data_IF_056675933897
#
_entry.id   IF_056675933897
#
_cell.length_a   1.000
_cell.length_b   1.000
_cell.length_c   1.000
_cell.angle_alpha   90.00
_cell.angle_beta   90.00
_cell.angle_gamma   90.00
#
_symmetry.space_group_name_H-M   'P 1'
#
loop_
_entity.id
_entity.type
_entity.pdbx_description
1 polymer ?
#
# COMPACT_ATOMS: atom_id res chain seq x y z
N UNK A 1 -1.09 23.16 -0.61
CA UNK A 1 -2.23 22.11 -0.08
C UNK A 1 -2.00 21.23 -1.32
N UNK A 2 -1.70 20.15 -0.98
CA UNK A 2 -1.74 19.08 -2.19
C UNK A 2 -2.95 18.02 -1.87
N UNK A 3 -3.78 17.94 -2.43
CA UNK A 3 -4.68 17.28 -1.90
C UNK A 3 -4.24 15.75 -2.51
N UNK A 4 -4.10 14.84 -1.87
CA UNK A 4 -3.69 13.51 -2.70
C UNK A 4 -5.01 13.38 -3.23
N UNK A 5 -5.11 12.78 -4.23
CA UNK A 5 -6.47 12.59 -5.15
C UNK A 5 -6.93 10.98 -4.52
N UNK A 6 -6.27 10.40 -4.13
CA UNK A 6 -6.36 8.64 -4.40
C UNK A 6 -6.66 8.04 -3.08
N UNK A 7 -7.37 8.36 -2.07
CA UNK A 7 -8.21 7.42 -1.36
C UNK A 7 -7.49 6.13 -0.54
N UNK A 8 -6.28 6.68 -0.53
CA UNK A 8 -5.25 4.94 -0.44
C UNK A 8 -5.13 5.08 1.00
N UNK A 9 -5.69 3.97 1.81
CA UNK A 9 -5.77 4.05 2.99
C UNK A 9 -3.83 3.98 3.29
N UNK A 10 -3.33 4.83 4.14
CA UNK A 10 -1.87 4.48 4.37
C UNK A 10 -1.89 4.36 5.96
N UNK A 11 -1.16 3.06 5.94
CA UNK A 11 -0.83 2.31 7.76
C UNK A 11 0.31 2.76 7.74
N UNK A 12 0.60 2.33 9.08
CA UNK A 12 2.11 2.45 9.63
C UNK A 12 2.61 1.31 9.18
N UNK A 13 3.76 0.68 9.24
CA UNK A 13 4.34 -0.69 9.40
C UNK A 13 3.94 -1.10 10.56
N UNK A 14 3.09 -2.22 10.36
CA UNK A 14 2.53 -3.44 11.20
C UNK A 14 3.82 -4.10 11.56
N UNK A 15 4.56 -4.63 12.78
CA UNK A 15 5.59 -5.14 12.94
C UNK A 15 5.37 -6.80 13.29
N UNK A 16 5.06 -7.14 11.49
CA UNK A 16 4.24 -8.42 11.89
C UNK A 16 3.69 -9.14 10.44
N UNK A 17 3.13 -10.21 10.77
CA UNK A 17 2.47 -11.00 9.06
C UNK A 17 1.92 -9.71 8.60
N UNK A 18 1.86 -9.60 7.84
CA UNK A 18 1.42 -8.35 6.62
C UNK A 18 -0.29 -8.52 6.92
N UNK A 19 -1.42 -7.65 7.01
CA UNK A 19 -2.45 -8.10 7.06
C UNK A 19 -3.37 -7.43 6.54
N UNK A 20 -4.67 -7.11 6.08
CA UNK A 20 -5.22 -6.40 5.08
C UNK A 20 -5.81 -5.65 6.30
N UNK A 21 -6.42 -4.48 6.19
CA UNK A 21 -6.85 -3.45 6.87
C UNK A 21 -7.90 -3.50 6.65
N UNK A 22 -9.05 -4.16 5.72
CA UNK A 22 -10.09 -3.92 5.71
C UNK A 22 -10.68 -5.56 6.46
N UNK A 23 -10.42 -6.34 5.75
CA UNK A 23 -11.19 -7.82 5.72
C UNK A 23 -9.85 -8.59 6.63
N UNK A 24 -8.95 -8.24 6.96
CA UNK A 24 -8.16 -8.81 7.93
C UNK A 24 -7.75 -10.24 7.65
N UNK A 25 -7.21 -10.12 6.68
CA UNK A 25 -6.40 -11.55 5.83
C UNK A 25 -5.25 -11.37 6.03
N UNK A 26 -4.51 -12.58 6.21
CA UNK A 26 -3.04 -12.69 7.04
C UNK A 26 -2.39 -13.39 5.72
N UNK A 27 -3.26 -14.19 4.76
CA UNK A 27 -2.89 -15.03 3.27
C UNK A 27 -1.67 -13.91 2.90
N UNK A 28 -0.39 -13.89 2.99
CA UNK A 28 0.68 -13.53 1.78
C UNK A 28 0.48 -13.62 0.40
N UNK A 29 -0.66 -14.76 0.08
CA UNK A 29 -0.85 -15.10 -1.49
C UNK A 29 -1.44 -13.81 -2.24
N UNK A 30 -2.66 -13.92 -0.87
CA UNK A 30 -3.75 -12.95 -1.03
C UNK A 30 -3.48 -11.52 -1.43
N UNK A 31 -2.22 -11.27 -0.96
CA UNK A 31 -1.82 -9.65 -0.48
C UNK A 31 -0.56 -9.14 -1.64
N UNK A 32 -0.83 -8.65 -2.70
CA UNK A 32 -0.29 -8.75 -3.86
C UNK A 32 0.38 -7.25 -3.70
N UNK A 33 1.89 -7.33 -3.99
CA UNK A 33 2.78 -5.71 -3.67
C UNK A 33 3.15 -5.46 -5.06
N UNK A 34 2.73 -4.11 -5.16
CA UNK A 34 3.44 -3.54 -7.00
C UNK A 34 3.53 -1.81 -6.24
N UNK A 35 4.27 -1.53 -7.28
CA UNK A 35 4.84 -0.66 -7.26
C UNK A 35 4.02 0.75 -7.15
N UNK A 36 4.01 1.91 -6.79
CA UNK A 36 3.10 2.63 -6.59
C UNK A 36 3.82 3.81 -7.56
N UNK A 37 3.39 4.24 -8.69
CA UNK A 37 4.00 5.20 -9.66
C UNK A 37 3.61 6.74 -9.26
N UNK A 38 2.22 6.93 -8.65
CA UNK A 38 1.72 7.88 -8.12
C UNK A 38 2.05 8.60 -6.71
N UNK A 39 3.23 7.80 -6.15
CA UNK A 39 3.90 8.08 -4.59
C UNK A 39 5.37 8.09 -5.56
N UNK A 40 6.11 9.39 -5.41
CA UNK A 40 7.34 9.61 -5.85
C UNK A 40 7.88 9.94 -4.58
N UNK A 41 8.65 8.74 -3.82
CA UNK A 41 8.88 8.93 -2.59
C UNK A 41 10.66 9.87 -3.08
N UNK A 42 11.18 10.23 -3.98
CA UNK A 42 12.53 10.89 -4.53
C UNK A 42 12.46 10.30 -5.77
N UNK A 43 12.64 12.10 -6.56
CA UNK A 43 12.72 12.73 -7.83
C UNK A 43 13.64 12.40 -8.01
N UNK A 44 15.22 12.13 -7.31
CA UNK A 44 16.41 11.84 -8.21
C UNK A 44 17.08 11.18 -7.25
N UNK A 45 17.39 9.79 -6.94
CA UNK A 45 16.99 9.02 -8.03
C UNK A 45 15.52 8.59 -7.93
N UNK A 46 15.00 8.60 -9.18
CA UNK A 46 13.37 8.09 -8.81
C UNK A 46 13.16 6.72 -8.38
N UNK A 47 12.62 7.43 -6.90
CA UNK A 47 12.14 6.02 -5.92
C UNK A 47 10.09 5.93 -5.72
N UNK A 48 9.69 5.06 -6.26
CA UNK A 48 8.65 4.85 -6.06
C UNK A 48 8.26 4.31 -4.79
N UNK A 49 7.05 4.64 -4.34
CA UNK A 49 6.34 4.36 -3.09
C UNK A 49 6.25 2.88 -3.80
N UNK A 50 5.77 1.75 -2.59
CA UNK A 50 4.89 0.46 -2.64
C UNK A 50 3.56 0.70 -2.11
N UNK A 51 2.72 0.08 -3.03
CA UNK A 51 1.41 -0.24 -2.34
C UNK A 51 0.81 -1.79 -2.30
N UNK A 52 -0.02 -1.96 -1.46
CA UNK A 52 -0.45 -3.72 -1.51
C UNK A 52 -1.64 -3.66 -1.64
N UNK A 53 -2.36 -4.15 -2.28
CA UNK A 53 -3.56 -4.83 -2.91
C UNK A 53 -4.17 -6.09 -2.41
N UNK A 54 -5.06 -6.32 -1.59
CA UNK A 54 -5.72 -7.69 -1.30
C UNK A 54 -6.68 -7.94 -2.50
N UNK A 55 -6.17 -9.32 -2.25
CA UNK A 55 -7.06 -10.20 -3.56
C UNK A 55 -8.44 -10.69 -3.52
N UNK A 56 -8.48 -10.46 -2.19
CA UNK A 56 -10.12 -11.21 -1.42
C UNK A 56 -11.11 -9.78 -1.32
N UNK A 57 -10.84 -8.66 -0.60
CA UNK A 57 -11.75 -7.91 -0.68
C UNK A 57 -11.71 -6.54 -1.97
N UNK A 58 -10.42 -6.60 -2.42
CA UNK A 58 -9.80 -5.46 -3.41
C UNK A 58 -9.35 -4.51 -2.80
N UNK A 59 -9.26 -4.36 -1.08
CA UNK A 59 -8.49 -3.03 -0.68
C UNK A 59 -7.38 -2.75 -0.82
N UNK A 60 -6.74 -1.58 -1.68
CA UNK A 60 -5.51 -0.97 -1.33
C UNK A 60 -4.86 -0.23 -0.56
N UNK A 61 -3.90 -0.46 -0.27
CA UNK A 61 -3.31 0.76 1.10
C UNK A 61 -1.37 0.93 0.71
N UNK A 62 -0.99 1.56 1.41
CA UNK A 62 0.48 1.74 1.32
C UNK A 62 0.92 1.80 2.83
N UNK A 63 1.89 1.35 2.97
CA UNK A 63 2.95 1.11 4.24
C UNK A 63 3.83 2.48 4.24
N UNK A 64 3.58 3.02 5.22
CA UNK A 64 4.71 4.09 5.34
C UNK A 64 5.40 3.78 6.23
#
# INVERSE_FOLDING_TARGET
MGEDVNGLLTIEKTEGRRKCPSCNEENKYMIHESTDKTNIISDYPKVYGHKYRCGRCGQEWREK
#
